data_IF_720411254982
#
_entry.id   IF_720411254982
#
_cell.length_a   1.000
_cell.length_b   1.000
_cell.length_c   1.000
_cell.angle_alpha   90.00
_cell.angle_beta   90.00
_cell.angle_gamma   90.00
#
_symmetry.space_group_name_H-M   'P 1'
#
loop_
_entity.id
_entity.type
_entity.pdbx_description
1 polymer ?
#
# COMPACT_ATOMS: atom_id res chain seq x y z
N UNK A 1 2.71 44.55 33.55
CA UNK A 1 2.86 44.04 31.60
C UNK A 1 3.95 42.75 31.61
N UNK A 2 2.77 41.57 32.09
CA UNK A 2 3.32 40.13 32.39
C UNK A 2 2.49 39.29 31.24
N UNK A 3 1.40 39.09 30.54
CA UNK A 3 0.40 38.44 29.71
C UNK A 3 1.10 38.05 28.62
N UNK A 4 1.80 39.12 28.26
CA UNK A 4 2.56 38.16 26.91
C UNK A 4 3.53 37.28 26.81
N UNK A 5 4.65 37.29 27.79
CA UNK A 5 5.09 36.06 28.16
C UNK A 5 5.11 35.21 28.34
N UNK A 6 3.74 34.61 28.81
CA UNK A 6 3.52 33.10 29.86
C UNK A 6 2.34 32.40 28.07
N UNK A 7 1.57 33.48 27.63
CA UNK A 7 0.82 33.24 26.49
C UNK A 7 1.91 32.15 25.15
N UNK A 8 3.49 32.79 25.24
CA UNK A 8 4.34 32.46 24.38
C UNK A 8 4.75 30.98 24.82
N UNK A 9 4.87 30.75 25.94
CA UNK A 9 5.72 29.99 26.74
C UNK A 9 4.74 28.63 26.50
N UNK A 10 3.36 28.84 26.62
CA UNK A 10 2.05 28.16 26.59
C UNK A 10 2.14 27.21 25.25
N UNK A 11 2.51 28.24 24.03
CA UNK A 11 2.18 27.81 22.56
C UNK A 11 3.65 27.10 22.33
N UNK A 12 4.99 27.51 23.01
CA UNK A 12 5.96 26.92 22.72
C UNK A 12 5.89 25.43 23.98
N UNK A 13 5.36 25.07 24.37
CA UNK A 13 5.22 23.41 24.99
C UNK A 13 4.37 22.74 24.45
N UNK A 14 3.28 23.08 23.77
CA UNK A 14 1.95 22.55 22.79
C UNK A 14 2.88 22.06 21.71
N UNK A 15 3.99 22.59 20.95
CA UNK A 15 4.97 22.33 20.08
C UNK A 15 5.87 21.39 19.96
N UNK A 16 6.10 20.94 21.25
CA UNK A 16 7.43 19.90 21.65
C UNK A 16 6.73 18.53 22.14
N UNK A 17 4.97 18.35 22.14
CA UNK A 17 4.43 17.07 22.80
C UNK A 17 4.04 16.72 21.13
N UNK A 18 3.96 16.93 20.10
CA UNK A 18 3.42 16.45 18.78
C UNK A 18 4.18 15.73 17.98
N UNK A 19 4.64 14.61 18.96
CA UNK A 19 5.37 13.48 17.71
C UNK A 19 4.23 13.11 16.49
N UNK A 20 3.16 13.54 16.51
CA UNK A 20 2.29 12.88 15.45
C UNK A 20 2.47 13.99 14.11
N UNK A 21 2.65 14.09 13.02
CA UNK A 21 3.03 14.79 11.63
C UNK A 21 2.01 15.29 10.98
N UNK A 22 0.84 14.59 11.53
CA UNK A 22 -0.52 14.71 11.22
C UNK A 22 -1.08 15.91 11.98
N UNK A 23 -1.23 15.54 13.38
CA UNK A 23 -1.23 16.57 14.46
C UNK A 23 -0.71 17.91 14.17
N UNK A 24 0.69 18.20 13.74
CA UNK A 24 1.54 19.14 13.22
C UNK A 24 1.06 19.69 12.10
N UNK A 25 0.38 19.08 11.40
CA UNK A 25 -0.30 19.30 10.26
C UNK A 25 -1.83 20.29 10.32
N UNK A 26 -2.29 19.50 11.26
CA UNK A 26 -3.96 20.43 12.04
C UNK A 26 -3.47 21.71 12.67
N UNK A 27 -2.28 21.21 13.25
CA UNK A 27 -2.19 23.34 14.13
C UNK A 27 -1.25 23.94 13.54
N UNK A 28 -0.90 23.52 12.45
CA UNK A 28 -0.06 24.71 11.58
C UNK A 28 -1.53 24.96 10.62
N UNK A 29 -2.70 24.66 10.32
CA UNK A 29 -3.59 25.12 9.18
C UNK A 29 -4.17 26.10 10.56
N UNK A 30 -4.64 25.57 11.72
CA UNK A 30 -5.49 26.01 12.56
C UNK A 30 -4.35 27.70 12.95
N UNK A 31 -3.13 27.73 13.04
CA UNK A 31 -2.44 28.69 13.44
C UNK A 31 -2.56 29.44 12.18
N UNK A 32 -2.37 29.30 10.65
CA UNK A 32 -2.87 30.01 9.40
C UNK A 32 -4.66 30.22 9.17
N UNK A 33 -5.02 29.97 9.83
CA UNK A 33 -6.65 30.87 9.95
C UNK A 33 -6.87 31.32 10.70
N UNK A 34 -6.29 31.64 11.77
CA UNK A 34 -6.16 32.41 12.89
C UNK A 34 -5.26 34.06 12.48
N UNK A 35 -4.00 33.30 12.07
CA UNK A 35 -3.06 34.56 11.34
C UNK A 35 -3.94 35.60 10.09
N UNK A 36 -4.48 34.74 9.36
CA UNK A 36 -5.32 35.31 8.09
C UNK A 36 -6.46 36.18 9.07
N UNK A 37 -6.98 35.65 10.04
CA UNK A 37 -7.97 36.21 10.45
C UNK A 37 -7.87 37.81 10.69
N UNK A 38 -6.50 37.59 11.93
CA UNK A 38 -6.24 38.52 12.49
C UNK A 38 -5.21 39.32 11.29
N UNK A 39 -5.04 39.19 10.14
CA UNK A 39 -4.68 40.55 9.39
C UNK A 39 -5.76 40.93 8.33
N UNK A 40 -6.78 40.50 8.46
CA UNK A 40 -8.01 40.85 7.57
C UNK A 40 -8.88 41.45 7.94
N UNK A 41 -9.47 42.76 7.96
CA UNK A 41 -10.41 43.41 8.64
C UNK A 41 -12.00 42.93 8.33
N UNK A 42 -11.88 42.17 7.46
CA UNK A 42 -13.43 41.73 7.16
C UNK A 42 -13.60 40.30 6.36
N UNK A 43 -12.71 39.50 6.89
CA UNK A 43 -13.21 38.60 7.51
C UNK A 43 -14.02 37.97 8.49
N UNK A 44 -15.37 37.39 7.88
CA UNK A 44 -16.47 36.67 8.86
C UNK A 44 -16.18 35.86 9.71
N UNK A 45 -16.55 36.29 10.60
CA UNK A 45 -16.42 34.91 12.19
C UNK A 45 -16.70 33.77 11.57
N UNK A 46 -17.82 33.48 11.16
CA UNK A 46 -18.87 32.82 10.31
C UNK A 46 -17.63 31.90 9.58
N UNK A 47 -17.12 32.52 8.80
CA UNK A 47 -16.69 31.65 7.84
C UNK A 47 -14.99 31.41 8.61
N UNK A 48 -14.48 31.83 9.67
CA UNK A 48 -13.38 30.96 10.37
C UNK A 48 -13.64 30.39 11.52
N UNK A 49 -15.26 29.54 12.19
CA UNK A 49 -15.33 29.43 12.68
C UNK A 49 -16.05 28.17 11.46
N UNK A 50 -16.03 28.18 10.42
CA UNK A 50 -16.81 27.13 9.35
C UNK A 50 -15.05 26.19 8.62
N UNK A 51 -14.05 27.12 8.64
CA UNK A 51 -12.78 26.87 8.44
C UNK A 51 -12.59 25.55 10.03
N UNK A 52 -12.13 26.44 10.98
CA UNK A 52 -12.04 25.24 11.70
C UNK A 52 -12.75 23.94 11.99
N UNK A 53 -14.09 24.08 11.87
CA UNK A 53 -14.86 22.85 12.01
C UNK A 53 -14.96 21.84 10.85
N UNK A 54 -14.25 22.84 9.42
CA UNK A 54 -13.85 21.69 8.11
C UNK A 54 -12.42 21.16 8.53
N UNK A 55 -11.33 21.78 9.05
CA UNK A 55 -9.88 20.85 9.68
C UNK A 55 -10.10 20.21 10.56
N UNK A 56 -11.02 20.21 11.85
CA UNK A 56 -11.74 18.78 12.92
C UNK A 56 -12.29 17.68 12.17
N UNK A 57 -13.47 18.08 10.88
CA UNK A 57 -13.73 16.91 10.09
C UNK A 57 -12.57 16.09 9.40
N UNK A 58 -11.80 17.08 8.71
CA UNK A 58 -10.64 16.29 7.43
C UNK A 58 -9.85 15.23 8.34
N UNK A 59 -9.58 15.98 10.00
CA UNK A 59 -8.80 14.93 10.40
C UNK A 59 -9.43 13.83 11.15
N UNK A 60 -10.87 14.15 11.77
CA UNK A 60 -11.36 12.83 12.36
C UNK A 60 -11.65 11.76 10.68
N UNK A 61 -12.00 12.22 9.64
CA UNK A 61 -11.84 11.24 8.55
C UNK A 61 -10.56 10.60 7.92
N UNK A 62 -9.41 11.37 8.08
CA UNK A 62 -8.30 10.69 7.84
C UNK A 62 -7.83 9.68 9.03
N UNK A 63 -8.38 10.40 10.40
CA UNK A 63 -8.20 8.77 11.59
C UNK A 63 -9.02 7.67 10.91
N UNK A 64 -10.36 8.17 11.06
CA UNK A 64 -11.00 7.15 10.43
C UNK A 64 -10.75 6.18 9.24
N UNK A 65 -10.52 6.77 8.31
CA UNK A 65 -10.00 6.15 7.21
C UNK A 65 -8.79 4.96 7.40
N UNK A 66 -7.65 5.22 8.25
CA UNK A 66 -6.22 4.80 8.59
C UNK A 66 -7.21 3.58 9.33
N UNK A 67 -8.44 3.57 10.36
CA UNK A 67 -8.45 2.98 10.90
C UNK A 67 -9.20 1.38 10.44
N UNK A 68 -9.55 2.32 9.04
CA UNK A 68 -10.65 1.48 8.13
C UNK A 68 -9.21 0.41 7.45
N UNK A 69 -8.23 1.41 6.56
CA UNK A 69 -7.41 0.53 6.06
C UNK A 69 -6.87 -0.35 6.89
N UNK A 70 -6.71 -0.23 7.63
CA UNK A 70 -6.05 -1.60 8.85
C UNK A 70 -7.43 -2.62 9.28
N UNK A 71 -8.40 -2.76 9.82
CA UNK A 71 -9.24 -3.21 9.29
C UNK A 71 -9.45 -3.85 8.20
N UNK A 72 -9.53 -3.70 7.14
CA UNK A 72 -9.71 -4.06 5.49
C UNK A 72 -8.18 -4.69 5.50
N UNK A 73 -7.07 -4.63 5.76
CA UNK A 73 -5.62 -5.44 5.64
C UNK A 73 -5.76 -6.31 6.64
N UNK A 74 -6.82 -6.37 8.36
CA UNK A 74 -7.40 -6.95 8.89
C UNK A 74 -8.26 -8.82 7.97
N UNK A 75 -9.39 -8.08 7.61
CA UNK A 75 -10.14 -8.81 7.28
C UNK A 75 -10.12 -9.70 5.92
N UNK A 76 -8.78 -8.66 4.84
CA UNK A 76 -8.11 -9.30 4.19
C UNK A 76 -7.41 -10.40 4.26
N UNK A 77 -6.55 -10.15 5.62
CA UNK A 77 -5.95 -11.57 6.00
C UNK A 77 -6.36 -12.59 6.31
N UNK A 78 -7.79 -12.92 7.11
CA UNK A 78 -8.71 -13.37 7.47
C UNK A 78 -9.53 -14.32 6.53
N UNK A 79 -9.84 -13.47 5.45
CA UNK A 79 -10.40 -13.72 3.75
C UNK A 79 -9.40 -14.43 2.99
N UNK A 80 -8.66 -13.77 2.96
CA UNK A 80 -7.37 -14.58 1.90
C UNK A 80 -7.42 -15.87 2.32
N UNK A 81 -7.63 -16.65 1.56
CA UNK A 81 -7.79 -18.39 1.76
C UNK A 81 -6.07 -18.96 2.12
N UNK A 82 -5.88 -19.54 2.98
CA UNK A 82 -4.64 -19.67 3.62
C UNK A 82 -4.00 -20.57 2.00
N UNK A 83 -3.64 -20.10 0.57
CA UNK A 83 -3.05 -20.48 -0.15
C UNK A 83 -1.82 -21.22 0.19
N UNK A 84 -0.81 -20.51 0.93
CA UNK A 84 -0.14 -21.48 1.27
C UNK A 84 -0.17 -22.72 2.19
N UNK A 85 -1.38 -23.00 3.26
CA UNK A 85 -1.95 -23.97 3.48
C UNK A 85 -2.74 -25.22 2.49
N UNK A 86 -3.08 -24.55 1.52
CA UNK A 86 -3.23 -25.62 0.94
C UNK A 86 -2.21 -26.19 -0.03
N UNK A 87 -2.50 -27.47 -0.44
CA UNK A 87 -1.23 -28.31 -1.18
C UNK A 87 -1.78 -28.05 -2.55
N UNK A 88 -0.83 -27.83 -3.62
CA UNK A 88 -1.03 -28.15 -4.95
C UNK A 88 -2.10 -28.53 -5.99
N UNK A 89 -2.54 -29.63 -5.22
CA UNK A 89 -3.64 -30.43 -5.58
C UNK A 89 -4.59 -29.91 -5.18
N UNK A 90 -5.28 -29.26 -3.71
CA UNK A 90 -6.13 -28.47 -3.43
C UNK A 90 -6.43 -27.35 -4.39
N UNK A 91 -5.41 -26.68 -4.65
CA UNK A 91 -5.61 -25.26 -5.30
C UNK A 91 -6.25 -25.27 -6.68
N UNK A 92 -7.30 -24.55 -6.86
CA UNK A 92 -8.31 -24.20 -8.42
C UNK A 92 -7.33 -23.75 -9.15
N UNK A 93 -7.36 -23.68 -9.87
CA UNK A 93 -6.67 -22.73 -11.02
C UNK A 93 -6.50 -21.50 -11.15
N UNK A 94 -7.94 -20.75 -10.89
CA UNK A 94 -7.49 -19.37 -10.22
C UNK A 94 -6.57 -18.88 -9.21
N UNK A 95 -6.80 -20.01 -7.89
CA UNK A 95 -5.65 -19.65 -6.79
C UNK A 95 -4.49 -20.21 -7.00
N UNK A 96 -4.43 -20.94 -8.23
CA UNK A 96 -2.64 -20.93 -8.35
C UNK A 96 -2.35 -20.07 -9.37
N UNK A 97 -2.85 -19.24 -10.18
CA UNK A 97 -2.82 -18.44 -11.00
C UNK A 97 -1.89 -16.80 -9.77
N UNK A 98 -3.12 -16.84 -8.70
CA UNK A 98 -3.18 -15.75 -8.27
C UNK A 98 -1.76 -16.04 -6.81
N UNK A 99 -1.58 -17.11 -6.20
CA UNK A 99 -0.16 -17.69 -5.88
C UNK A 99 1.17 -16.85 -6.88
N UNK A 100 0.90 -17.57 -8.01
CA UNK A 100 2.02 -16.55 -8.43
C UNK A 100 2.46 -15.35 -8.93
N UNK A 101 0.99 -14.56 -9.16
CA UNK A 101 1.49 -13.19 -9.01
C UNK A 101 1.87 -12.75 -7.79
N UNK A 102 1.31 -13.53 -6.60
CA UNK A 102 1.42 -12.92 -5.03
C UNK A 102 3.30 -13.26 -4.44
N UNK A 103 3.72 -14.50 -5.40
CA UNK A 103 5.04 -14.73 -5.38
C UNK A 103 5.83 -13.67 -6.46
N UNK A 104 5.63 -13.07 -7.41
CA UNK A 104 6.15 -12.26 -8.19
C UNK A 104 6.57 -11.26 -7.62
N UNK A 105 5.05 -10.60 -6.74
CA UNK A 105 4.72 -9.16 -6.43
C UNK A 105 5.78 -9.03 -5.37
N UNK A 106 5.78 -9.71 -4.04
CA UNK A 106 6.72 -10.32 -3.31
C UNK A 106 7.90 -9.94 -3.74
N UNK A 107 8.54 -10.99 -5.07
CA UNK A 107 10.13 -10.83 -5.30
C UNK A 107 10.35 -9.19 -5.69
N UNK A 108 9.12 -8.88 -6.64
CA UNK A 108 9.29 -7.55 -7.35
C UNK A 108 9.09 -6.41 -5.85
N UNK A 109 8.74 -6.73 -4.61
CA UNK A 109 8.75 -5.39 -3.40
C UNK A 109 10.20 -5.52 -2.90
N UNK A 110 11.00 -6.63 -2.82
CA UNK A 110 12.31 -6.95 -2.37
C UNK A 110 13.54 -5.93 -3.10
N UNK A 111 12.90 -5.43 -4.36
CA UNK A 111 14.25 -5.23 -5.69
C UNK A 111 13.79 -3.47 -5.50
N UNK A 112 15.02 -3.03 -5.82
CA UNK A 112 14.89 -1.39 -5.87
C UNK A 112 14.62 -1.01 -6.90
N UNK A 113 14.02 -1.86 -8.08
CA UNK A 113 13.64 -1.48 -9.56
C UNK A 113 12.04 -1.77 -9.01
N UNK A 114 11.82 -2.26 -8.25
CA UNK A 114 9.90 -2.72 -8.19
C UNK A 114 9.65 -3.87 -9.43
N UNK A 115 10.40 -4.45 -9.91
CA UNK A 115 10.63 -5.65 -11.07
C UNK A 115 11.04 -7.08 -10.82
N UNK A 116 10.49 -7.64 -11.05
CA UNK A 116 10.52 -9.50 -11.01
C UNK A 116 9.95 -10.41 -12.38
N UNK A 117 10.79 -11.26 -12.40
CA UNK A 117 10.26 -12.40 -13.36
C UNK A 117 10.93 -13.51 -12.44
N UNK A 118 9.84 -14.22 -13.40
CA UNK A 118 10.10 -16.38 -13.29
C UNK A 118 9.94 -16.88 -14.04
N UNK A 119 10.77 -17.88 -14.77
CA UNK A 119 10.58 -18.76 -15.41
C UNK A 119 10.28 -20.07 -15.24
N UNK A 120 10.10 -21.29 -16.39
CA UNK A 120 9.00 -22.51 -15.96
C UNK A 120 9.99 -22.92 -14.64
N UNK A 121 11.57 -22.86 -14.69
CA UNK A 121 12.43 -23.60 -13.25
C UNK A 121 11.53 -22.97 -12.00
N UNK A 122 11.40 -21.39 -12.18
CA UNK A 122 11.11 -20.72 -10.79
C UNK A 122 9.60 -21.24 -10.33
N UNK A 123 8.87 -20.87 -11.57
CA UNK A 123 7.45 -22.00 -11.31
C UNK A 123 7.62 -23.09 -10.78
N UNK A 124 7.62 -24.10 -11.46
CA UNK A 124 8.40 -25.19 -10.94
C UNK A 124 8.26 -25.40 -9.44
N UNK A 125 9.65 -24.69 -9.04
CA UNK A 125 10.18 -24.78 -8.03
C UNK A 125 8.97 -23.55 -6.74
N UNK A 126 8.08 -22.88 -7.48
CA UNK A 126 7.10 -22.17 -6.54
C UNK A 126 5.86 -23.45 -6.05
N UNK A 127 6.28 -24.19 -7.16
CA UNK A 127 4.93 -25.36 -6.77
C UNK A 127 5.32 -26.87 -6.34
N UNK A 128 6.68 -26.67 -6.08
CA UNK A 128 7.24 -28.16 -4.54
C UNK A 128 7.76 -29.37 -6.53
N UNK A 129 7.60 -29.23 -7.52
CA UNK A 129 7.72 -29.91 -8.90
C UNK A 129 6.76 -30.23 -9.40
N UNK A 130 5.01 -29.99 -8.87
CA UNK A 130 3.80 -30.22 -8.91
C UNK A 130 3.42 -29.89 -11.00
N UNK A 131 3.59 -28.61 -11.16
CA UNK A 131 2.98 -28.52 -12.34
C UNK A 131 3.54 -29.57 -13.65
N UNK A 132 2.76 -29.90 -14.81
CA UNK A 132 3.84 -30.49 -15.72
C UNK A 132 4.11 -29.39 -16.65
N UNK A 133 4.74 -29.42 -17.66
CA UNK A 133 5.63 -28.21 -18.21
C UNK A 133 4.46 -27.38 -19.03
N UNK A 134 3.33 -28.38 -19.62
CA UNK A 134 2.48 -27.79 -20.45
C UNK A 134 1.32 -26.69 -19.53
N UNK A 135 1.47 -27.46 -18.56
CA UNK A 135 0.84 -26.61 -17.07
C UNK A 135 1.34 -25.59 -16.33
N UNK A 136 2.16 -25.55 -16.74
CA UNK A 136 3.53 -24.46 -15.70
C UNK A 136 2.74 -23.09 -17.22
N UNK A 137 3.34 -23.26 -18.01
CA UNK A 137 3.15 -22.48 -18.89
C UNK A 137 1.68 -21.90 -19.08
N UNK A 138 0.37 -22.33 -19.08
CA UNK A 138 -0.86 -22.45 -19.16
C UNK A 138 -1.13 -21.04 -17.76
N UNK A 139 -0.19 -21.37 -16.69
CA UNK A 139 -0.47 -20.57 -14.97
C UNK A 139 0.38 -19.41 -15.81
N UNK A 140 1.40 -19.56 -16.47
CA UNK A 140 2.11 -18.01 -16.81
C UNK A 140 1.69 -17.45 -17.20
N UNK A 141 1.01 -18.01 -18.52
CA UNK A 141 -0.15 -17.08 -19.36
C UNK A 141 -1.31 -16.66 -18.97
N UNK A 142 -1.83 -17.28 -18.13
CA UNK A 142 -3.22 -16.81 -17.13
C UNK A 142 -2.39 -15.63 -16.49
N UNK A 143 -1.30 -15.65 -15.83
CA UNK A 143 -1.22 -14.58 -14.57
C UNK A 143 -0.92 -13.18 -15.08
N UNK A 144 0.00 -13.41 -16.59
CA UNK A 144 0.33 -12.15 -17.42
C UNK A 144 -0.87 -12.08 -18.25
N UNK A 145 -1.96 -12.02 -17.66
CA UNK A 145 -3.16 -11.55 -18.50
C UNK A 145 -3.97 -10.54 -17.32
N UNK A 146 -3.28 -10.35 -15.94
CA UNK A 146 -3.37 -8.91 -15.27
C UNK A 146 -3.10 -7.81 -15.58
N UNK A 147 -3.31 -6.87 -15.53
CA UNK A 147 -2.39 -5.58 -15.51
C UNK A 147 -1.27 -5.58 -14.48
N UNK A 148 -0.18 -4.99 -15.42
CA UNK A 148 1.18 -5.08 -14.17
C UNK A 148 1.63 -6.15 -14.52
N UNK A 149 1.42 -7.83 -15.19
CA UNK A 149 1.87 -8.58 -15.66
C UNK A 149 1.86 -8.78 -17.13
N UNK A 150 3.26 -9.51 -17.52
CA UNK A 150 3.33 -9.84 -18.65
C UNK A 150 4.16 -11.33 -18.91
N UNK A 151 3.72 -12.04 -19.68
CA UNK A 151 3.52 -13.07 -20.11
C UNK A 151 5.19 -12.93 -21.36
N UNK A 152 6.01 -13.11 -21.58
CA UNK A 152 6.68 -12.82 -22.47
C UNK A 152 7.38 -14.02 -23.00
N UNK A 153 6.98 -14.44 -24.97
CA UNK A 153 7.69 -15.39 -25.24
C UNK A 153 8.70 -14.58 -26.02
N UNK A 154 9.88 -15.12 -26.06
CA UNK A 154 10.65 -14.36 -26.80
C UNK A 154 11.03 -14.59 -27.86
N UNK A 155 11.37 -13.87 -29.15
CA UNK A 155 10.96 -13.85 -30.83
C UNK A 155 12.34 -14.63 -31.43
N UNK A 156 13.23 -15.02 -30.65
CA UNK A 156 14.33 -15.97 -31.25
C UNK A 156 14.80 -16.75 -30.31
N UNK A 157 15.07 -17.89 -30.86
CA UNK A 157 15.44 -19.43 -30.21
C UNK A 157 15.80 -19.93 -29.09
N UNK A 158 16.56 -18.91 -29.00
CA UNK A 158 17.57 -18.96 -27.26
C UNK A 158 17.25 -18.15 -25.76
N UNK A 159 16.09 -18.20 -25.94
CA UNK A 159 14.72 -17.00 -25.16
C UNK A 159 14.26 -17.93 -24.61
N UNK A 160 14.34 -18.60 -22.85
CA UNK A 160 13.37 -19.10 -22.29
C UNK A 160 12.03 -18.06 -21.86
N UNK A 161 10.89 -19.00 -22.22
CA UNK A 161 9.64 -18.18 -22.12
C UNK A 161 9.46 -17.55 -20.52
N UNK A 162 8.89 -16.59 -19.99
CA UNK A 162 8.70 -15.81 -19.22
C UNK A 162 8.12 -14.99 -18.59
N UNK A 163 7.47 -14.48 -17.13
CA UNK A 163 6.56 -14.22 -16.38
C UNK A 163 7.13 -12.92 -16.01
N UNK A 164 7.10 -11.82 -15.94
CA UNK A 164 7.47 -10.14 -15.30
C UNK A 164 6.13 -9.80 -14.83
N UNK A 165 6.63 -9.17 -13.50
CA UNK A 165 5.82 -8.21 -12.87
C UNK A 165 6.46 -6.72 -13.11
N UNK A 166 5.64 -5.85 -13.28
CA UNK A 166 6.33 -4.04 -12.73
C UNK A 166 5.17 -3.98 -11.72
N UNK A 167 5.35 -3.65 -10.49
CA UNK A 167 4.67 -3.49 -9.24
C UNK A 167 3.67 -2.56 -9.73
N UNK A 168 4.70 -1.42 -10.32
CA UNK A 168 4.49 0.70 -10.69
C UNK A 168 3.01 0.22 -11.27
N UNK A 169 2.67 -0.69 -12.40
CA UNK A 169 1.36 -0.54 -13.47
C UNK A 169 0.65 -2.10 -12.67
N UNK A 170 1.18 -2.64 -11.62
CA UNK A 170 -0.24 -3.58 -10.83
C UNK A 170 -1.25 -3.00 -10.48
N UNK A 171 -2.60 -2.92 -10.86
CA UNK A 171 -4.02 -2.45 -10.45
C UNK A 171 -4.42 -3.11 -9.49
N UNK A 172 -3.98 -4.32 -8.63
CA UNK A 172 -4.40 -5.34 -7.92
C UNK A 172 -4.26 -4.78 -6.41
N UNK A 173 -5.11 -4.29 -6.03
CA UNK A 173 -4.49 -3.81 -4.81
C UNK A 173 -4.49 -5.02 -3.62
N UNK A 174 -4.90 -6.25 -3.71
CA UNK A 174 -4.57 -7.32 -2.55
C UNK A 174 -3.66 -7.65 -2.88
N UNK A 175 -2.79 -8.10 -4.48
CA UNK A 175 -1.30 -8.23 -4.60
C UNK A 175 -0.59 -6.86 -4.37
N UNK A 176 -0.65 -6.18 -4.22
CA UNK A 176 0.08 -5.05 -3.92
C UNK A 176 0.27 -5.04 -2.69
N UNK A 177 -1.36 -4.92 -1.73
CA UNK A 177 -1.24 -5.46 0.18
C UNK A 177 -0.07 -6.33 0.18
N UNK A 178 -0.29 -7.02 -0.32
CA UNK A 178 0.51 -8.81 0.06
C UNK A 178 1.78 -8.39 -0.41
N UNK A 179 2.52 -7.57 -1.28
CA UNK A 179 3.82 -7.77 -1.58
C UNK A 179 4.48 -6.67 -0.40
N UNK A 180 3.68 -5.60 -0.21
CA UNK A 180 4.23 -4.83 0.44
C UNK A 180 4.03 -5.00 2.29
N UNK A 181 3.28 -5.71 2.45
CA UNK A 181 3.55 -6.39 3.78
C UNK A 181 4.44 -7.64 4.47
N UNK A 182 5.12 -8.21 3.31
CA UNK A 182 6.10 -9.21 2.87
C UNK A 182 7.37 -8.30 3.11
N UNK A 183 7.80 -6.99 2.98
CA UNK A 183 8.73 -5.77 2.90
C UNK A 183 8.61 -5.35 4.48
N UNK A 184 7.90 -5.86 4.98
CA UNK A 184 7.12 -4.40 6.39
C UNK A 184 7.51 -5.35 7.33
N UNK A 185 7.40 -7.19 7.16
CA UNK A 185 7.61 -7.68 8.26
C UNK A 185 8.59 -8.48 8.21
N UNK A 186 10.11 -7.74 7.68
CA UNK A 186 11.30 -8.47 8.21
C UNK A 186 11.74 -7.59 9.03
N UNK A 187 11.38 -8.17 10.10
CA UNK A 187 12.36 -7.20 11.48
C UNK A 187 13.07 -8.18 12.05
N UNK A 188 14.39 -8.82 11.82
CA UNK A 188 15.62 -9.24 13.13
C UNK A 188 14.53 -10.08 13.69
#
# INVERSE_FOLDING_TARGET
MTDRGERYETARRIDADISNPQQQAQIAVVRFIHTVADTTDDVDVGTVEAALHAADTIVDLQATNERLKERVAELEREVTPQLDAKSYMQLTRPEKVQRLREALATQAATRNNRKAQMDYKDVTWLFDGNPSPGHAYDLMELAGQAAGFVYDTPRSDSGNKRIRVDLDAVKDEAVFHAANNASSGGTV
#
